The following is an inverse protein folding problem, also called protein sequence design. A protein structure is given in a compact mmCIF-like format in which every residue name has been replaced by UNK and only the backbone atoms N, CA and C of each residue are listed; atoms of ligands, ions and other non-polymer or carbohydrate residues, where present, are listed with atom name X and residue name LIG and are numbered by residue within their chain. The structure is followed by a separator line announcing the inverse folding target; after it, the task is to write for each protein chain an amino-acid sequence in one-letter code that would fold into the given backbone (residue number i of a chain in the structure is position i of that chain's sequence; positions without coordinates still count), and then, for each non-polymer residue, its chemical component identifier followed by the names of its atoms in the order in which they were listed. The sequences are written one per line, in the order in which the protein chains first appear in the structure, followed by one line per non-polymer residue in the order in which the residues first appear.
data_IF_622969383172
#
_entry.id   IF_622969383172
#
_cell.length_a   1.000
_cell.length_b   1.000
_cell.length_c   1.000
_cell.angle_alpha   90.00
_cell.angle_beta   90.00
_cell.angle_gamma   90.00
#
_symmetry.space_group_name_H-M   'P 1'
#
loop_
_entity.id
_entity.type
_entity.pdbx_description
1 polymer ?
#
# COMPACT_ATOMS: atom_id res chain seq x y z
N UNK A 1 13.09 6.43 -9.93
CA UNK A 1 14.71 6.35 -9.56
C UNK A 1 15.20 6.56 -8.25
N UNK A 2 15.20 8.23 -7.82
CA UNK A 2 15.85 7.90 -6.80
C UNK A 2 15.75 7.27 -5.47
N UNK A 3 14.27 7.30 -5.17
CA UNK A 3 14.04 6.65 -3.51
C UNK A 3 14.76 5.36 -4.42
N UNK A 4 15.09 4.44 -5.21
CA UNK A 4 15.74 3.36 -5.26
C UNK A 4 17.30 3.35 -4.81
N UNK A 5 17.69 4.13 -5.45
CA UNK A 5 19.07 4.58 -5.34
C UNK A 5 19.34 5.04 -3.58
N UNK A 6 18.41 5.58 -3.06
CA UNK A 6 18.31 5.69 -1.88
C UNK A 6 18.37 4.53 -0.55
N UNK A 7 17.44 4.01 -1.48
CA UNK A 7 17.37 2.68 -0.29
C UNK A 7 18.41 1.64 -0.40
N UNK A 8 19.44 2.10 -1.57
CA UNK A 8 20.16 0.88 -1.35
C UNK A 8 21.38 1.59 -0.87
N UNK A 9 21.36 2.99 -0.79
CA UNK A 9 22.59 3.63 -0.15
C UNK A 9 22.63 3.20 1.34
N UNK A 10 20.70 3.21 1.98
CA UNK A 10 20.05 3.48 3.57
C UNK A 10 19.96 1.99 3.76
N UNK A 11 20.68 0.73 3.68
CA UNK A 11 19.76 -0.48 3.77
C UNK A 11 20.43 -0.75 5.35
N UNK A 12 21.64 -0.54 5.40
CA UNK A 12 21.96 -0.80 7.37
C UNK A 12 21.09 -0.38 8.49
N UNK A 13 20.66 0.94 8.06
CA UNK A 13 20.24 1.77 8.78
C UNK A 13 18.84 1.28 8.96
N UNK A 14 18.17 1.07 7.49
CA UNK A 14 16.40 0.38 7.76
C UNK A 14 16.59 -0.97 8.38
N UNK A 15 17.49 -1.56 7.91
CA UNK A 15 17.68 -3.23 8.77
C UNK A 15 17.47 -2.98 10.32
N UNK A 16 18.48 -2.11 10.99
CA UNK A 16 18.07 -1.70 12.30
C UNK A 16 17.37 -1.02 12.78
N UNK A 17 16.67 0.19 12.18
CA UNK A 17 15.07 0.13 12.86
C UNK A 17 13.95 -1.31 12.24
N UNK A 18 14.07 -2.02 11.25
CA UNK A 18 13.30 -3.13 11.21
C UNK A 18 13.85 -3.90 12.88
N UNK A 19 14.94 -4.20 12.96
CA UNK A 19 15.40 -4.92 14.19
C UNK A 19 14.55 -4.84 15.30
N UNK A 20 14.47 -2.99 15.84
CA UNK A 20 13.92 -2.91 17.09
C UNK A 20 12.40 -3.34 17.00
N UNK A 21 11.77 -2.92 15.97
CA UNK A 21 10.22 -3.16 15.56
C UNK A 21 9.98 -5.45 15.80
N UNK A 22 11.17 -5.80 15.30
CA UNK A 22 10.42 -6.91 15.74
C UNK A 22 11.05 -7.53 17.25
N UNK A 23 12.29 -6.52 17.84
CA UNK A 23 12.32 -7.04 19.23
C UNK A 23 11.17 -6.35 19.98
N UNK A 24 10.35 -5.40 19.64
CA UNK A 24 9.31 -4.58 20.45
C UNK A 24 7.92 -6.03 20.16
N UNK A 25 8.23 -6.44 18.93
CA UNK A 25 7.18 -7.24 18.46
C UNK A 25 7.14 -8.64 19.06
N UNK A 26 8.19 -9.07 19.60
CA UNK A 26 8.64 -10.25 20.24
C UNK A 26 8.24 -9.96 21.82
N UNK A 27 8.48 -8.93 22.56
CA UNK A 27 8.51 -8.79 23.72
C UNK A 27 6.87 -8.52 24.38
N UNK A 28 6.26 -7.74 23.25
CA UNK A 28 4.77 -7.45 23.55
C UNK A 28 4.40 -8.60 23.00
N UNK A 29 4.92 -9.70 22.89
CA UNK A 29 4.05 -10.95 22.24
C UNK A 29 3.26 -11.40 21.24
N UNK A 30 3.55 -10.42 20.09
CA UNK A 30 2.66 -10.50 19.10
C UNK A 30 2.66 -11.78 18.46
N UNK A 31 1.78 -12.14 17.65
CA UNK A 31 1.24 -13.63 17.16
C UNK A 31 2.79 -13.86 16.03
N UNK A 32 3.29 -14.94 16.02
CA UNK A 32 4.59 -15.44 15.08
C UNK A 32 4.12 -15.51 13.61
N UNK A 33 2.54 -15.35 13.22
CA UNK A 33 2.58 -14.93 11.82
C UNK A 33 2.16 -13.61 11.76
N UNK A 34 1.79 -12.54 12.40
CA UNK A 34 2.34 -11.13 12.55
C UNK A 34 3.57 -10.62 12.17
N UNK A 35 4.27 -11.36 13.42
CA UNK A 35 5.92 -10.99 13.27
C UNK A 35 6.43 -11.26 11.95
N UNK A 36 6.16 -12.30 11.27
CA UNK A 36 6.49 -12.75 10.05
C UNK A 36 6.26 -11.77 8.97
N UNK A 37 5.28 -10.92 9.25
CA UNK A 37 4.71 -9.64 8.01
C UNK A 37 5.97 -8.16 8.11
N UNK A 38 5.99 -8.21 9.59
CA UNK A 38 6.69 -7.03 9.95
C UNK A 38 7.94 -6.86 9.57
N UNK A 39 8.48 -8.18 8.94
CA UNK A 39 10.15 -8.24 8.61
C UNK A 39 9.93 -7.36 7.54
N UNK A 40 11.53 -6.86 7.53
CA UNK A 40 11.52 -6.22 6.15
C UNK A 40 13.27 -6.29 5.77
N UNK A 41 13.42 -7.56 5.66
CA UNK A 41 14.94 -7.96 5.34
C UNK A 41 15.96 -7.41 3.77
N UNK A 42 17.20 -8.21 3.84
CA UNK A 42 17.31 -7.80 2.40
C UNK A 42 16.56 -8.35 1.02
N UNK A 43 15.86 -9.41 1.10
CA UNK A 43 14.61 -9.74 -0.02
C UNK A 43 13.63 -8.72 -0.19
N UNK A 44 12.80 -8.60 0.80
CA UNK A 44 12.47 -6.98 1.16
C UNK A 44 12.59 -6.21 0.34
N UNK A 45 13.40 -5.74 0.60
CA UNK A 45 14.18 -4.50 0.11
C UNK A 45 14.85 -4.73 -1.41
N UNK A 46 15.44 -5.54 -1.46
CA UNK A 46 15.51 -6.17 -3.07
C UNK A 46 14.10 -6.20 -3.96
N UNK A 47 13.22 -6.42 -3.58
CA UNK A 47 11.84 -6.52 -4.09
C UNK A 47 11.22 -5.39 -3.78
N UNK A 48 11.24 -4.28 -3.02
CA UNK A 48 11.39 -3.08 -3.55
C UNK A 48 11.75 -2.36 -4.14
N UNK A 49 13.16 -2.37 -4.32
CA UNK A 49 14.14 -1.73 -4.96
C UNK A 49 13.30 -1.84 -6.62
N UNK A 50 13.24 -3.19 -6.47
CA UNK A 50 13.03 -4.16 -8.36
C UNK A 50 11.39 -3.47 -8.66
N UNK A 51 10.61 -3.18 -7.66
CA UNK A 51 9.43 -2.50 -8.32
C UNK A 51 9.62 -1.24 -8.32
N UNK A 52 10.52 -0.77 -7.63
CA UNK A 52 10.70 0.63 -7.91
C UNK A 52 11.12 0.71 -9.65
N UNK A 53 12.26 0.20 -9.77
CA UNK A 53 12.52 0.05 -10.85
C UNK A 53 11.73 -0.61 -12.52
N UNK A 54 10.96 -1.15 -12.04
CA UNK A 54 9.43 -1.63 -13.13
C UNK A 54 8.60 -0.35 -12.75
N UNK A 55 8.16 0.74 -11.39
CA UNK A 55 7.14 1.34 -11.59
C UNK A 55 7.93 2.78 -12.66
N UNK A 56 9.04 2.95 -12.26
CA UNK A 56 10.01 3.84 -13.25
C UNK A 56 9.37 3.62 -14.56
N UNK A 57 9.78 2.57 -15.62
CA UNK A 57 9.27 2.24 -16.64
C UNK A 57 8.21 2.36 -17.45
N UNK A 58 6.82 2.23 -16.20
CA UNK A 58 5.44 2.52 -16.85
C UNK A 58 5.28 4.20 -17.31
N UNK A 59 4.42 4.15 -18.21
CA UNK A 59 4.35 5.39 -18.80
C UNK A 59 3.42 6.25 -17.77
N UNK A 60 3.90 7.69 -17.93
CA UNK A 60 3.11 8.28 -16.87
C UNK A 60 1.31 8.27 -17.01
N UNK A 61 0.81 8.16 -16.17
CA UNK A 61 -0.78 8.02 -16.02
C UNK A 61 -1.63 9.12 -16.11
N UNK A 62 -0.32 10.34 -15.91
CA UNK A 62 -1.46 11.74 -15.81
C UNK A 62 -1.60 12.60 -16.94
N UNK A 63 -2.18 12.91 -17.63
CA UNK A 63 -2.67 13.85 -18.86
C UNK A 63 -2.78 13.24 -20.17
N UNK A 64 -3.38 11.78 -19.76
CA UNK A 64 -3.50 10.81 -21.14
C UNK A 64 -4.91 10.64 -21.36
N UNK A 65 -5.00 10.83 -23.29
CA UNK A 65 -6.37 11.16 -23.33
C UNK A 65 -6.99 9.82 -23.46
N UNK A 66 -8.21 9.70 -22.58
CA UNK A 66 -8.94 8.16 -22.68
C UNK A 66 -9.66 7.77 -23.71
N UNK A 67 -10.43 9.11 -24.29
CA UNK A 67 -11.70 9.56 -24.99
C UNK A 67 -11.48 10.11 -25.88
N UNK A 68 -11.78 10.27 -26.72
CA UNK A 68 -12.10 11.47 -27.82
C UNK A 68 -12.96 11.51 -28.41
N UNK A 69 -14.13 12.23 -28.86
CA UNK A 69 -15.08 12.17 -29.46
C UNK A 69 -15.89 13.14 -29.64
N UNK A 70 -15.65 13.08 -31.09
CA UNK A 70 -16.37 14.68 -31.46
C UNK A 70 -17.99 14.38 -31.49
N UNK A 71 -18.94 15.35 -30.94
CA UNK A 71 -19.78 15.08 -30.66
C UNK A 71 -20.95 16.40 -31.30
N UNK A 72 -20.25 17.32 -32.15
CA UNK A 72 -20.97 18.15 -33.20
C UNK A 72 -19.96 18.38 -34.08
N UNK A 73 -20.01 19.24 -35.35
CA UNK A 73 -18.96 20.24 -35.94
C UNK A 73 -18.04 20.42 -35.35
N UNK A 74 -16.26 20.70 -35.33
CA UNK A 74 -15.58 21.52 -34.08
C UNK A 74 -15.96 21.26 -32.72
N UNK A 75 -17.03 20.63 -32.34
CA UNK A 75 -16.86 20.24 -30.82
C UNK A 75 -16.59 18.98 -30.28
N UNK A 76 -15.37 18.64 -29.99
CA UNK A 76 -14.88 17.79 -29.52
C UNK A 76 -14.52 17.88 -27.56
N UNK A 77 -15.55 16.39 -27.38
CA UNK A 77 -14.92 15.92 -25.87
C UNK A 77 -13.90 14.75 -25.99
N UNK A 78 -13.52 15.44 -24.48
CA UNK A 78 -11.68 14.75 -24.48
C UNK A 78 -12.02 14.20 -22.61
N UNK A 79 -11.26 12.71 -22.63
CA UNK A 79 -11.91 12.44 -21.05
C UNK A 79 -9.83 11.89 -20.95
N UNK A 80 -10.01 13.03 -20.11
CA UNK A 80 -7.55 13.44 -20.02
C UNK A 80 -8.21 12.51 -18.23
N UNK A 81 -6.92 11.78 -17.54
CA UNK A 81 -6.24 10.95 -16.85
C UNK A 81 -6.28 12.55 -16.06
N UNK A 82 -6.24 12.25 -14.44
CA UNK A 82 -5.45 13.80 -13.77
C UNK A 82 -5.37 13.15 -12.31
N UNK A 83 -4.74 13.67 -11.56
CA UNK A 83 -4.34 12.98 -10.01
C UNK A 83 -5.90 13.25 -9.20
N UNK A 84 -6.14 11.96 -8.53
CA UNK A 84 -6.99 12.39 -7.53
C UNK A 84 -7.13 13.43 -6.31
N UNK A 85 -5.50 14.04 -6.00
CA UNK A 85 -5.21 14.82 -5.09
C UNK A 85 -4.51 14.02 -4.26
N UNK A 86 -5.42 14.27 -2.66
CA UNK A 86 -4.56 14.10 -1.52
C UNK A 86 -5.13 12.92 -1.06
N UNK A 87 -3.83 11.86 -0.82
CA UNK A 87 -4.63 10.30 -0.36
C UNK A 87 -4.08 9.98 0.78
N UNK A 88 -5.36 9.52 1.78
CA UNK A 88 -4.90 8.76 2.91
C UNK A 88 -4.80 6.96 2.96
N UNK A 89 -3.57 6.87 3.02
CA UNK A 89 -3.46 5.05 3.16
C UNK A 89 -2.84 4.85 4.33
N UNK A 90 -4.34 4.17 5.51
CA UNK A 90 -3.66 3.63 6.29
C UNK A 90 -3.38 2.33 6.87
N UNK A 91 -2.13 1.55 6.53
CA UNK A 91 -1.83 0.21 6.83
C UNK A 91 -1.15 -0.12 8.05
N UNK A 92 -1.12 -1.69 7.92
CA UNK A 92 -0.99 -2.47 8.97
C UNK A 92 0.14 -3.67 8.78
N UNK A 93 1.10 -3.41 9.41
CA UNK A 93 2.17 -5.00 9.86
C UNK A 93 3.03 -5.29 8.40
N UNK A 94 2.69 -4.76 7.34
CA UNK A 94 3.68 -4.00 6.37
C UNK A 94 4.67 -3.17 6.01
N UNK A 95 5.76 -3.14 6.30
CA UNK A 95 6.97 -1.98 6.34
C UNK A 95 7.19 -1.60 4.47
N UNK A 96 7.17 -2.82 3.79
CA UNK A 96 7.25 -2.42 2.74
C UNK A 96 6.12 -1.65 1.87
N UNK A 97 5.12 -1.61 2.49
CA UNK A 97 3.62 -0.71 2.26
C UNK A 97 4.21 0.60 1.92
N UNK A 98 5.08 1.36 2.77
CA UNK A 98 5.21 2.70 2.75
C UNK A 98 5.90 2.73 1.15
N UNK A 99 7.02 2.20 0.85
CA UNK A 99 7.37 2.41 0.01
C UNK A 99 6.48 2.27 -0.92
N UNK A 100 5.90 1.03 -1.33
CA UNK A 100 4.74 0.76 -2.43
C UNK A 100 3.94 2.20 -2.49
N UNK A 101 3.05 2.56 -1.27
CA UNK A 101 2.34 3.10 -1.79
C UNK A 101 2.43 4.83 -2.18
N UNK A 102 3.72 4.61 -1.34
CA UNK A 102 4.48 6.39 -1.57
C UNK A 102 4.80 6.62 -2.62
N UNK A 103 5.55 5.65 -3.62
CA UNK A 103 6.01 5.69 -5.43
C UNK A 103 4.50 5.71 -5.97
N UNK A 104 3.55 5.05 -5.75
CA UNK A 104 2.52 4.92 -6.52
C UNK A 104 1.76 6.44 -6.14
N UNK A 105 1.85 6.71 -5.42
CA UNK A 105 1.24 8.14 -5.20
C UNK A 105 1.68 9.48 -6.21
N UNK A 106 3.40 9.20 -6.16
CA UNK A 106 4.28 9.96 -6.75
C UNK A 106 4.02 9.80 -8.24
N UNK A 107 3.95 8.78 -8.61
CA UNK A 107 3.84 8.42 -10.23
C UNK A 107 2.21 9.12 -10.27
N UNK A 108 1.55 8.68 -9.42
CA UNK A 108 0.27 9.48 -10.36
C UNK A 108 -0.30 10.91 -10.24
N UNK A 109 1.03 11.87 -9.50
CA UNK A 109 0.94 12.79 -9.47
C UNK A 109 0.17 13.35 -8.46
N UNK A 110 -0.13 12.41 -7.24
CA UNK A 110 -1.11 12.57 -5.67
C UNK A 110 -0.22 13.02 -4.59
N UNK A 111 -0.57 13.60 -3.81
CA UNK A 111 -0.09 13.75 -2.90
C UNK A 111 -0.33 12.89 -1.46
N UNK A 112 0.12 12.07 -0.53
CA UNK A 112 -0.42 11.07 0.39
C UNK A 112 -0.31 11.01 1.89
N UNK A 113 -1.16 11.36 2.63
CA UNK A 113 -0.84 10.86 4.62
C UNK A 113 -0.60 9.04 4.36
N UNK A 114 0.40 9.02 4.41
CA UNK A 114 0.76 7.62 5.12
C UNK A 114 0.66 7.61 6.38
N UNK A 115 -0.70 6.41 7.27
CA UNK A 115 -0.42 6.15 8.06
C UNK A 115 0.10 4.30 8.53
N UNK A 116 1.41 3.89 9.21
CA UNK A 116 1.28 2.52 9.19
C UNK A 116 0.87 2.19 10.75
N UNK A 117 0.92 0.98 11.04
CA UNK A 117 0.64 0.66 11.89
C UNK A 117 1.62 0.74 13.01
N UNK A 118 1.81 0.93 14.54
CA UNK A 118 2.35 0.98 15.56
C UNK A 118 3.57 0.01 15.74
N UNK A 119 3.42 -1.20 15.26
CA UNK A 119 4.10 -2.30 15.26
C UNK A 119 5.59 -2.24 14.32
N UNK A 120 5.55 -0.70 13.59
CA UNK A 120 6.38 -1.45 12.57
C UNK A 120 6.90 0.22 12.52
N UNK A 121 6.53 1.06 13.53
CA UNK A 121 6.66 2.52 13.38
C UNK A 121 8.60 2.89 13.38
N UNK A 122 9.38 2.22 13.77
CA UNK A 122 10.82 2.68 13.36
C UNK A 122 11.25 2.46 12.05
N UNK A 123 10.69 1.42 11.97
CA UNK A 123 11.11 0.96 9.95
C UNK A 123 10.35 2.06 9.33
N UNK A 124 8.88 2.18 9.47
CA UNK A 124 8.22 3.22 8.59
C UNK A 124 8.93 4.44 8.26
N UNK A 125 9.37 5.13 9.74
CA UNK A 125 9.74 5.99 10.11
C UNK A 125 11.86 6.30 8.86
N UNK A 126 12.28 5.55 9.35
CA UNK A 126 13.41 5.64 8.37
C UNK A 126 13.16 5.25 6.97
N UNK A 127 12.09 4.39 6.75
CA UNK A 127 11.94 4.55 4.98
C UNK A 127 11.19 5.44 4.78
N UNK A 128 10.03 6.09 5.76
CA UNK A 128 9.91 7.48 4.91
C UNK A 128 10.75 8.77 4.82
N UNK A 129 11.59 8.64 5.81
CA UNK A 129 13.17 9.90 5.97
C UNK A 129 13.80 9.48 4.47
N UNK A 130 14.01 8.00 4.40
CA UNK A 130 14.84 8.36 3.20
C UNK A 130 14.06 8.64 1.49
N UNK A 131 12.93 8.00 1.47
CA UNK A 131 12.04 8.65 0.75
C UNK A 131 11.65 10.02 0.80
N UNK A 132 11.56 10.56 1.49
CA UNK A 132 11.28 12.17 2.02
C UNK A 132 13.15 12.78 0.70
N UNK A 133 14.12 12.16 1.40
CA UNK A 133 15.05 12.96 1.08
C UNK A 133 15.04 12.82 -0.30
N UNK A 134 14.59 11.61 -1.51
CA UNK A 134 14.73 10.99 -2.57
C UNK A 134 13.81 12.42 -3.44
N UNK A 135 12.47 12.27 -2.59
CA UNK A 135 11.39 13.53 -3.00
C UNK A 135 11.91 14.94 -3.63
N UNK A 136 13.15 15.26 -2.21
CA UNK A 136 13.62 16.76 -2.53
C UNK A 136 14.64 16.50 -2.96
N UNK A 137 15.35 15.44 -2.99
CA UNK A 137 16.55 15.67 -4.24
C UNK A 137 15.59 15.73 -5.83
N UNK A 138 14.79 15.00 -5.90
CA UNK A 138 14.01 15.38 -7.17
C UNK A 138 13.50 16.76 -7.59
N UNK A 139 12.99 17.22 -6.32
CA UNK A 139 12.92 18.67 -6.83
C UNK A 139 11.07 18.67 -6.73
N UNK A 140 10.51 17.24 -6.23
CA UNK A 140 9.07 17.69 -5.95
C UNK A 140 9.11 18.75 -4.13
N UNK A 141 7.71 19.16 -4.43
CA UNK A 141 7.40 19.71 -3.18
C UNK A 141 7.46 18.98 -2.10
N UNK A 142 8.14 20.00 -0.71
CA UNK A 142 8.63 18.68 0.69
C UNK A 142 7.24 18.17 0.86
N UNK A 143 6.02 19.03 1.28
CA UNK A 143 4.74 18.40 1.54
C UNK A 143 3.74 17.46 0.56
N UNK A 144 4.20 16.91 -0.35
CA UNK A 144 3.64 15.98 -1.27
C UNK A 144 3.29 14.35 -0.58
N UNK A 145 4.46 14.58 0.60
CA UNK A 145 4.13 13.07 1.36
C UNK A 145 3.95 13.95 2.64
N UNK A 146 3.43 13.40 3.57
CA UNK A 146 3.18 13.20 4.99
C UNK A 146 2.82 11.79 5.74
N UNK A 147 3.69 11.96 6.80
CA UNK A 147 3.78 10.17 7.99
C UNK A 147 3.18 10.60 9.17
N UNK A 148 1.82 9.96 9.10
CA UNK A 148 1.16 10.14 10.47
C UNK A 148 1.75 8.94 11.42
N UNK A 149 1.86 9.38 12.65
CA UNK A 149 2.72 8.20 13.37
C UNK A 149 1.75 7.65 14.53
N UNK A 150 1.14 8.58 14.98
CA UNK A 150 0.16 8.73 16.60
C UNK A 150 -1.17 7.90 16.08
N UNK A 151 -1.54 7.38 16.83
CA UNK A 151 -2.95 6.63 16.96
C UNK A 151 -4.16 7.56 16.62
N UNK A 152 -4.22 9.11 17.50
CA UNK A 152 -4.73 9.97 17.46
C UNK A 152 -5.16 10.64 16.37
N UNK A 153 -4.16 10.79 15.41
CA UNK A 153 -4.13 11.34 13.70
C UNK A 153 -5.04 10.54 13.11
N UNK A 154 -5.79 9.60 13.25
CA UNK A 154 -6.49 8.75 12.64
C UNK A 154 -7.49 9.41 12.49
N UNK A 155 -7.97 9.51 13.69
CA UNK A 155 -9.40 10.50 13.94
C UNK A 155 -9.30 11.81 13.30
N UNK A 156 -7.76 12.40 13.69
CA UNK A 156 -7.96 13.72 12.96
C UNK A 156 -8.04 14.33 11.51
N UNK A 157 -7.33 12.73 10.76
CA UNK A 157 -7.19 12.52 8.70
C UNK A 157 -8.81 12.29 8.35
N UNK A 158 -9.60 11.47 9.47
CA UNK A 158 -11.29 11.19 8.98
C UNK A 158 -11.62 12.61 9.53
N UNK A 159 -11.62 13.60 9.54
CA UNK A 159 -12.18 14.70 10.10
C UNK A 159 -11.80 15.88 9.42
N UNK A 160 -10.69 15.73 7.86
CA UNK A 160 -10.35 16.60 7.39
C UNK A 160 -10.91 16.19 5.75
N UNK A 161 -12.42 16.00 5.52
CA UNK A 161 -13.32 15.86 4.39
C UNK A 161 -13.15 16.62 3.83
N UNK A 162 -12.26 17.97 3.64
CA UNK A 162 -12.25 19.30 2.98
C UNK A 162 -10.53 18.91 2.49
N UNK A 163 -9.53 18.58 2.64
CA UNK A 163 -8.35 18.27 2.75
C UNK A 163 -7.63 17.30 2.00
N UNK A 164 -8.63 16.13 2.18
CA UNK A 164 -8.31 14.79 2.02
C UNK A 164 -9.54 14.36 0.66
N UNK A 165 -8.78 13.73 -0.23
CA UNK A 165 -9.89 13.59 -1.38
C UNK A 165 -10.19 12.04 -1.63
N UNK A 166 -9.30 11.00 -0.88
CA UNK A 166 -9.63 9.76 -0.79
C UNK A 166 -8.59 9.02 0.10
N UNK A 167 -9.42 8.15 1.00
CA UNK A 167 -8.85 7.29 2.24
C UNK A 167 -8.91 5.96 1.40
N UNK A 168 -7.89 4.90 1.48
CA UNK A 168 -7.37 3.63 1.69
C UNK A 168 -7.23 2.59 2.68
N UNK A 169 -8.08 2.25 3.41
CA UNK A 169 -8.15 1.73 4.71
C UNK A 169 -7.18 0.48 4.25
N UNK A 170 -6.67 -0.31 5.42
CA UNK A 170 -6.10 -1.71 5.07
C UNK A 170 -5.89 -2.37 6.03
N UNK A 171 -6.64 -3.36 7.07
CA UNK A 171 -6.50 -3.77 8.44
C UNK A 171 -7.76 -5.13 8.26
N UNK A 172 -8.42 -5.16 9.21
CA UNK A 172 -9.67 -5.97 10.17
C UNK A 172 -10.45 -5.71 9.22
N UNK A 173 -11.58 -5.99 9.06
CA UNK A 173 -13.05 -5.55 8.41
C UNK A 173 -13.61 -5.15 9.44
N UNK A 174 -13.84 -4.70 10.86
CA UNK A 174 -13.93 -3.92 11.89
C UNK A 174 -13.53 -2.52 11.84
N UNK A 175 -12.11 -2.45 11.57
CA UNK A 175 -11.49 -1.27 11.15
C UNK A 175 -11.70 -0.68 10.05
N UNK A 176 -11.74 -1.27 9.09
CA UNK A 176 -12.27 -0.75 7.44
C UNK A 176 -13.68 0.02 8.03
N UNK A 177 -14.84 -0.91 8.45
CA UNK A 177 -15.91 -0.32 8.62
C UNK A 177 -15.81 1.04 9.35
N UNK A 178 -15.53 0.82 10.48
CA UNK A 178 -14.80 1.75 11.66
C UNK A 178 -14.97 3.26 10.59
N UNK A 179 -13.87 3.25 9.84
CA UNK A 179 -13.30 4.25 8.90
C UNK A 179 -14.23 4.36 8.28
N UNK A 180 -15.30 4.10 7.56
CA UNK A 180 -16.67 4.55 6.25
C UNK A 180 -17.52 4.92 7.31
N UNK A 181 -17.49 4.13 8.55
CA UNK A 181 -18.96 4.88 8.90
C UNK A 181 -18.32 6.50 9.73
N UNK A 182 -17.18 6.70 9.96
CA UNK A 182 -16.66 7.50 10.98
C UNK A 182 -16.15 8.94 9.72
N UNK A 183 -15.82 9.28 8.50
CA UNK A 183 -15.82 9.91 7.63
C UNK A 183 -16.68 10.47 6.43
N UNK A 184 -16.71 11.49 6.21
CA UNK A 184 -17.35 11.99 5.14
C UNK A 184 -16.40 11.68 3.67
N UNK A 185 -15.16 11.64 3.59
CA UNK A 185 -14.08 11.23 2.48
C UNK A 185 -14.68 10.01 2.14
N UNK A 186 -14.25 10.30 0.84
CA UNK A 186 -14.70 8.70 0.12
C UNK A 186 -14.09 7.93 0.34
N UNK A 187 -14.26 6.70 0.96
CA UNK A 187 -13.31 5.49 1.17
C UNK A 187 -13.11 4.53 0.41
N UNK A 188 -12.02 4.29 0.01
CA UNK A 188 -11.67 3.07 -0.76
C UNK A 188 -11.71 1.95 0.20
N UNK A 189 -12.57 1.07 0.46
CA UNK A 189 -12.63 -0.18 1.15
C UNK A 189 -12.69 -1.15 0.47
N UNK A 190 -12.41 -2.76 1.15
CA UNK A 190 -12.42 -3.84 1.04
C UNK A 190 -13.09 -4.69 1.67
N UNK A 191 -13.68 -6.07 1.35
CA UNK A 191 -14.74 -6.65 1.48
C UNK A 191 -13.95 -7.52 2.23
N UNK A 192 -14.08 -8.94 3.34
CA UNK A 192 -12.97 -10.03 3.30
C UNK A 192 -13.37 -10.72 1.90
N UNK A 193 -12.06 -10.84 1.52
CA UNK A 193 -11.57 -11.70 0.29
C UNK A 193 -11.77 -13.29 0.99
N UNK A 194 -13.31 -13.65 -0.21
CA UNK A 194 -13.67 -15.16 -0.06
C UNK A 194 -13.29 -15.53 -1.54
N UNK A 195 -12.34 -17.28 -1.44
CA UNK A 195 -11.93 -17.54 -2.51
C UNK A 195 -12.89 -19.23 -3.03
N UNK A 196 -13.09 -19.47 -3.96
CA UNK A 196 -14.03 -20.42 -4.34
C UNK A 196 -13.20 -21.16 -5.16
N UNK A 197 -13.15 -22.67 -4.96
CA UNK A 197 -12.87 -23.41 -6.48
C UNK A 197 -14.41 -24.67 -6.20
N UNK A 198 -14.65 -24.31 -7.54
CA UNK A 198 -15.67 -25.15 -8.32
C UNK A 198 -15.40 -26.84 -9.03
N UNK A 199 -15.54 -27.34 -8.62
CA UNK A 199 -15.17 -28.77 -9.20
C UNK A 199 -16.60 -28.95 -10.14
N UNK A 200 -16.21 -29.19 -11.06
CA UNK A 200 -17.19 -29.90 -12.40
C UNK A 200 -17.29 -31.75 -12.53
N UNK A 201 -18.60 -31.93 -12.56
CA UNK A 201 -18.99 -33.32 -12.47
C UNK A 201 -17.72 -34.13 -13.70
N UNK A 202 -17.47 -33.28 -14.18
CA UNK A 202 -16.14 -33.91 -15.09
C UNK A 202 -14.78 -34.13 -15.50
N UNK A 203 -14.14 -33.01 -13.76
CA UNK A 203 -13.00 -33.18 -13.31
C UNK A 203 -12.59 -34.27 -12.87
N UNK A 204 -11.11 -34.24 -12.75
CA UNK A 204 -10.58 -35.49 -12.68
C UNK A 204 -9.99 -35.39 -11.12
N UNK A 205 -11.08 -36.03 -10.35
CA UNK A 205 -10.77 -36.07 -8.86
C UNK A 205 -9.61 -36.07 -7.88
N UNK A 206 -9.08 -37.10 -8.73
CA UNK A 206 -7.46 -37.65 -8.43
C UNK A 206 -6.22 -36.32 -8.71
N UNK A 207 -6.52 -35.17 -9.55
CA UNK A 207 -6.07 -34.25 -9.43
C UNK A 207 -6.64 -33.34 -8.91
N UNK A 208 -7.77 -33.12 -8.68
CA UNK A 208 -8.42 -31.65 -8.09
C UNK A 208 -8.16 -31.70 -6.55
N UNK A 209 -8.81 -33.37 -5.87
CA UNK A 209 -8.07 -33.31 -4.33
C UNK A 209 -6.86 -32.77 -4.10
N UNK A 210 -5.51 -32.87 -4.86
CA UNK A 210 -4.63 -32.36 -3.83
C UNK A 210 -4.53 -30.86 -4.58
N UNK A 211 -5.25 -30.31 -5.34
CA UNK A 211 -4.61 -29.08 -5.77
C UNK A 211 -5.73 -28.40 -4.48
N UNK A 212 -6.87 -29.00 -4.37
CA UNK A 212 -8.41 -27.88 -3.29
C UNK A 212 -7.45 -28.23 -1.83
N UNK A 213 -6.74 -29.40 -1.31
CA UNK A 213 -6.09 -30.06 -0.07
C UNK A 213 -4.84 -28.60 -0.22
N UNK A 214 -4.20 -28.32 -1.17
CA UNK A 214 -3.01 -27.39 -1.15
C UNK A 214 -3.60 -26.04 -0.48
N UNK A 215 -4.74 -25.28 -1.75
CA UNK A 215 -4.93 -24.07 -1.80
C UNK A 215 -5.62 -23.93 -0.64
N UNK A 216 -6.14 -25.13 0.58
CA UNK A 216 -6.47 -24.30 1.71
C UNK A 216 -5.52 -24.60 2.89
N UNK A 217 -4.85 -25.36 2.39
CA UNK A 217 -4.08 -25.70 3.75
C UNK A 217 -2.22 -25.05 4.34
N UNK A 218 -2.15 -24.32 2.40
CA UNK A 218 -0.79 -23.85 2.28
C UNK A 218 -0.35 -22.61 2.87
N UNK A 219 -1.43 -21.80 2.85
CA UNK A 219 -1.26 -20.71 3.57
C UNK A 219 -2.94 -19.92 4.08
N UNK A 220 -3.42 -20.65 5.47
CA UNK A 220 -4.85 -19.86 5.74
C UNK A 220 -5.29 -19.19 5.90
N UNK A 221 -3.68 -18.38 6.60
CA UNK A 221 -4.32 -16.64 6.92
C UNK A 221 -4.15 -16.04 5.25
N UNK A 222 -4.19 -16.35 4.70
CA UNK A 222 -4.31 -15.66 3.11
C UNK A 222 -5.52 -15.37 2.65
N UNK A 223 -5.55 -14.27 2.10
CA UNK A 223 -6.92 -13.67 1.62
C UNK A 223 -7.65 -14.39 0.35
N UNK A 224 -6.41 -14.85 -0.16
CA UNK A 224 -6.49 -15.93 -1.02
C UNK A 224 -6.68 -17.61 -0.92
N UNK A 225 -6.83 -17.87 0.20
CA UNK A 225 -7.13 -19.21 0.67
C UNK A 225 -8.11 -19.54 0.41
N UNK A 226 -8.73 -20.75 0.12
CA UNK A 226 -10.27 -21.39 -0.35
C UNK A 226 -10.73 -21.64 1.04
N UNK A 227 -12.30 -21.30 1.30
CA UNK A 227 -13.02 -21.38 2.29
C UNK A 227 -14.05 -23.09 2.14
#
# INVERSE_FOLDING_TARGET
ANIANELEKHQVETFQANALDLQEAMEEGIAPAIQKRLKYDAVKMRDSIAGLRELEKLEDPVGKILLERELDEGLVLRRVSVPIGVIGVIFEARPDAMVQVASLCIKSGNCAILKGGKETAATNRALFEIIQKAVLEAGLPEHCLFQAEQHSEIDELLACDQEVDLLIPRGSNRFVRYIMEHTKIPVMGHSSGICHIYVDDKADQAEAIPVIVDAKTQYPAACNAVE
#
